data_IF_806642036807
#
_entry.id   IF_806642036807
#
_cell.length_a   1.000
_cell.length_b   1.000
_cell.length_c   1.000
_cell.angle_alpha   90.00
_cell.angle_beta   90.00
_cell.angle_gamma   90.00
#
_symmetry.space_group_name_H-M   'P 1'
#
loop_
_entity.id
_entity.type
_entity.pdbx_description
1 polymer ?
#
# COMPACT_ATOMS: atom_id res chain seq x y z
N UNK A 1 -17.95 -44.49 -22.00
CA UNK A 1 -18.19 -43.51 -22.67
C UNK A 1 -17.95 -42.11 -21.12
N UNK A 2 -18.45 -42.89 -19.71
CA UNK A 2 -18.75 -41.60 -19.10
C UNK A 2 -18.12 -42.15 -17.40
N UNK A 3 -16.41 -43.12 -17.44
CA UNK A 3 -16.07 -43.24 -16.51
C UNK A 3 -15.04 -42.85 -15.98
N UNK A 4 -14.15 -42.27 -16.97
CA UNK A 4 -12.85 -41.09 -16.15
C UNK A 4 -13.33 -39.64 -16.13
N UNK A 5 -14.88 -38.79 -16.08
CA UNK A 5 -15.20 -37.63 -15.53
C UNK A 5 -14.92 -37.12 -14.19
N UNK A 6 -15.16 -37.97 -13.40
CA UNK A 6 -15.00 -37.77 -11.94
C UNK A 6 -12.96 -37.67 -11.19
N UNK A 7 -12.94 -38.58 -11.79
CA UNK A 7 -11.18 -38.49 -11.77
C UNK A 7 -10.19 -37.63 -12.39
N UNK A 8 -10.88 -37.31 -13.46
CA UNK A 8 -10.41 -35.72 -14.37
C UNK A 8 -11.08 -33.82 -13.35
N UNK A 9 -11.79 -34.54 -13.16
CA UNK A 9 -12.47 -33.39 -12.28
C UNK A 9 -11.77 -33.38 -10.82
N UNK A 10 -11.78 -34.72 -10.31
CA UNK A 10 -11.03 -33.95 -8.94
C UNK A 10 -9.46 -34.22 -8.95
N UNK A 11 -8.41 -34.46 -10.14
CA UNK A 11 -7.18 -34.53 -10.08
C UNK A 11 -7.28 -32.55 -10.59
N UNK A 12 -7.79 -32.05 -10.93
CA UNK A 12 -8.00 -30.69 -11.68
C UNK A 12 -8.40 -29.82 -10.15
N UNK A 13 -9.21 -30.10 -9.86
CA UNK A 13 -9.41 -29.11 -8.42
C UNK A 13 -8.33 -29.55 -7.34
N UNK A 14 -7.79 -30.39 -7.10
CA UNK A 14 -6.39 -30.70 -6.52
C UNK A 14 -5.22 -29.87 -6.78
N UNK A 15 -5.10 -30.18 -8.13
CA UNK A 15 -4.18 -29.30 -8.80
C UNK A 15 -4.28 -27.82 -8.70
N UNK A 16 -5.49 -27.52 -8.97
CA UNK A 16 -5.57 -25.81 -8.88
C UNK A 16 -5.37 -25.49 -7.28
N UNK A 17 -5.90 -26.15 -6.69
CA UNK A 17 -6.09 -26.07 -4.75
C UNK A 17 -4.16 -25.52 -4.44
N UNK A 18 -3.25 -26.97 -4.94
CA UNK A 18 -1.52 -26.61 -4.57
C UNK A 18 -1.63 -25.63 -5.30
N UNK A 19 -1.94 -25.09 -6.44
CA UNK A 19 -1.23 -24.27 -7.40
C UNK A 19 -1.38 -22.69 -6.29
N UNK A 20 -3.04 -22.80 -5.75
CA UNK A 20 -3.07 -21.63 -5.14
C UNK A 20 -2.22 -21.65 -3.58
N UNK A 21 -2.38 -22.07 -3.04
CA UNK A 21 -1.54 -22.84 -1.71
C UNK A 21 0.04 -22.44 -2.00
N UNK A 22 0.34 -22.57 -2.98
CA UNK A 22 2.27 -21.98 -3.67
C UNK A 22 2.86 -20.99 -3.83
N UNK A 23 1.68 -20.02 -4.33
CA UNK A 23 1.85 -18.62 -4.35
C UNK A 23 0.91 -17.68 -3.30
N UNK A 24 0.14 -18.18 -1.94
CA UNK A 24 -0.82 -17.13 -1.59
C UNK A 24 -0.17 -17.75 0.31
N UNK A 25 0.96 -16.68 0.03
CA UNK A 25 1.10 -16.18 1.39
C UNK A 25 1.17 -14.75 1.53
N UNK A 26 -0.16 -14.69 3.01
CA UNK A 26 -0.07 -13.15 3.01
C UNK A 26 0.84 -12.93 4.29
N UNK A 27 2.02 -12.64 4.49
CA UNK A 27 2.69 -12.29 4.98
C UNK A 27 3.53 -10.80 4.39
N UNK A 28 2.59 -10.02 4.07
CA UNK A 28 2.96 -8.59 3.70
C UNK A 28 3.81 -8.03 5.27
N UNK A 29 4.67 -7.51 4.12
CA UNK A 29 5.60 -6.79 5.63
C UNK A 29 4.62 -5.89 6.84
N UNK A 30 5.05 -6.71 7.87
CA UNK A 30 4.46 -5.87 8.92
C UNK A 30 4.54 -4.69 9.16
N UNK A 31 3.42 -3.48 8.41
CA UNK A 31 4.20 -2.35 8.26
C UNK A 31 4.59 -1.55 9.84
N UNK A 32 5.58 -0.94 10.35
CA UNK A 32 5.75 -0.44 11.36
C UNK A 32 5.00 0.30 11.81
N UNK A 33 4.61 0.59 13.03
CA UNK A 33 3.49 1.35 13.55
C UNK A 33 4.31 2.52 13.35
N UNK A 34 3.78 3.90 12.90
CA UNK A 34 4.30 5.41 12.90
C UNK A 34 5.02 5.43 14.34
N UNK A 35 5.84 5.61 14.64
CA UNK A 35 6.74 6.51 16.04
C UNK A 35 6.43 7.55 15.12
N UNK A 36 6.56 8.63 16.55
CA UNK A 36 6.26 9.96 16.05
C UNK A 36 6.96 10.83 15.69
N UNK A 37 8.42 9.83 15.54
CA UNK A 37 9.51 10.62 14.91
C UNK A 37 9.57 11.36 13.56
N UNK A 38 8.48 12.49 13.42
CA UNK A 38 7.54 12.04 11.77
C UNK A 38 7.34 13.80 11.43
N UNK A 39 7.11 14.39 12.58
CA UNK A 39 6.97 15.79 12.20
C UNK A 39 7.85 16.64 12.32
N UNK A 40 8.93 16.63 12.55
CA UNK A 40 10.23 17.75 12.19
C UNK A 40 10.84 17.67 11.22
N UNK A 41 11.00 15.88 10.15
CA UNK A 41 11.35 15.93 9.17
C UNK A 41 10.44 15.96 8.03
N UNK A 42 8.97 15.93 8.12
CA UNK A 42 7.77 16.05 7.38
C UNK A 42 7.76 17.55 7.19
N UNK A 43 8.50 18.53 8.49
CA UNK A 43 8.33 20.02 8.45
C UNK A 43 9.38 20.11 7.37
N UNK A 44 10.41 19.87 7.58
CA UNK A 44 11.72 20.37 6.47
C UNK A 44 11.30 19.73 5.61
N UNK A 45 11.01 19.04 4.83
CA UNK A 45 10.64 18.62 3.48
C UNK A 45 9.45 19.62 2.97
N UNK A 46 8.75 20.11 4.04
CA UNK A 46 7.93 20.87 3.63
C UNK A 46 7.97 21.99 3.18
N UNK A 47 9.13 22.62 4.17
CA UNK A 47 9.95 24.41 3.29
C UNK A 47 10.67 23.91 2.51
N UNK A 48 11.63 22.72 2.78
CA UNK A 48 12.47 22.72 1.55
C UNK A 48 12.12 22.64 -0.04
N UNK A 49 10.88 21.63 0.09
CA UNK A 49 10.53 21.18 -1.27
C UNK A 49 9.58 22.20 -1.79
N UNK A 50 9.30 23.42 -0.93
CA UNK A 50 8.09 24.47 -1.40
C UNK A 50 6.69 23.92 -1.59
N UNK A 51 6.73 22.90 -0.59
CA UNK A 51 5.09 22.45 -0.71
C UNK A 51 3.96 23.69 -0.61
N UNK A 52 4.03 24.62 0.62
CA UNK A 52 3.30 25.57 1.02
C UNK A 52 2.85 26.16 0.07
N UNK A 53 3.77 26.53 -1.29
CA UNK A 53 3.22 27.64 -2.48
C UNK A 53 2.14 26.77 -3.19
N UNK A 54 1.55 25.56 -3.34
CA UNK A 54 0.20 25.08 -4.07
C UNK A 54 -0.68 24.68 -2.48
N UNK A 55 -0.44 23.87 -1.40
CA UNK A 55 -0.98 23.59 -0.62
C UNK A 55 -1.48 23.88 0.57
N UNK A 56 -0.93 25.37 0.36
CA UNK A 56 -0.82 26.71 1.41
C UNK A 56 -0.23 27.05 2.80
N UNK A 57 -0.77 27.75 3.07
CA UNK A 57 0.57 27.73 5.08
C UNK A 57 -0.31 26.87 6.09
N UNK A 58 0.89 25.71 6.23
CA UNK A 58 0.74 24.49 7.10
C UNK A 58 0.25 23.98 6.34
N UNK A 59 -0.11 23.39 5.27
CA UNK A 59 -0.81 22.25 4.59
C UNK A 59 -2.30 22.48 4.46
N UNK A 60 -2.87 23.38 5.08
CA UNK A 60 -4.26 23.61 5.31
C UNK A 60 -4.83 23.45 4.08
N UNK A 61 -4.65 23.77 3.33
CA UNK A 61 -5.01 23.48 1.30
C UNK A 61 -5.03 25.03 0.46
N UNK A 62 -5.23 25.56 -0.17
CA UNK A 62 -5.52 26.61 -1.22
C UNK A 62 -6.64 26.33 -2.12
N UNK A 63 -6.87 27.60 -3.19
CA UNK A 63 -7.71 27.29 -3.84
C UNK A 63 -6.65 26.38 -5.02
N UNK A 64 -5.34 26.61 -4.86
CA UNK A 64 -4.49 25.73 -6.45
C UNK A 64 -4.75 24.19 -5.47
N UNK A 65 -4.50 23.89 -4.44
CA UNK A 65 -4.42 22.44 -3.86
C UNK A 65 -5.14 22.14 -2.76
N UNK A 66 -5.16 20.54 -2.32
CA UNK A 66 -6.29 20.14 -1.06
C UNK A 66 -5.42 20.39 0.38
N UNK A 67 -5.44 20.54 1.15
CA UNK A 67 -4.71 20.05 2.35
C UNK A 67 -4.05 18.62 2.37
N UNK A 68 -3.02 18.41 3.26
CA UNK A 68 -1.99 17.48 3.20
C UNK A 68 -2.41 16.68 4.27
N UNK A 69 -3.06 16.98 5.71
CA UNK A 69 -3.32 16.39 6.58
C UNK A 69 -4.42 15.09 6.66
N UNK A 70 -5.53 15.34 5.40
CA UNK A 70 -6.38 14.56 4.97
C UNK A 70 -6.26 13.31 4.76
N UNK A 71 -4.78 13.09 3.99
CA UNK A 71 -4.40 12.10 3.23
C UNK A 71 -3.36 11.30 3.53
N UNK A 72 -2.73 11.73 4.18
CA UNK A 72 -1.50 11.20 5.03
C UNK A 72 -1.68 10.07 5.57
N UNK A 73 -2.37 9.53 6.34
CA UNK A 73 -2.88 7.78 7.05
C UNK A 73 -2.76 6.51 6.22
N UNK A 74 -3.62 6.96 4.66
CA UNK A 74 -3.89 5.55 4.20
C UNK A 74 -3.02 5.50 2.87
N UNK A 75 -2.41 6.53 2.16
CA UNK A 75 -1.42 6.59 1.15
C UNK A 75 -0.01 6.77 1.32
N UNK A 76 0.47 6.60 2.25
CA UNK A 76 2.19 6.73 2.69
C UNK A 76 1.94 5.08 2.97
N UNK A 77 1.67 4.24 2.66
CA UNK A 77 1.90 2.79 2.30
C UNK A 77 3.39 2.60 1.55
N UNK A 78 4.42 2.43 2.28
CA UNK A 78 5.80 2.55 1.55
C UNK A 78 6.24 1.46 0.98
N UNK A 79 5.57 2.49 -0.62
CA UNK A 79 5.65 1.77 -2.10
C UNK A 79 6.92 2.30 -2.35
N UNK A 80 7.77 1.54 -2.27
CA UNK A 80 9.21 2.11 -2.81
C UNK A 80 9.97 3.31 -2.57
N UNK A 81 10.83 2.80 -1.07
CA UNK A 81 12.17 3.14 -0.77
C UNK A 81 13.22 2.14 -0.80
N UNK A 82 13.58 1.78 -2.06
CA UNK A 82 14.54 1.19 -2.56
C UNK A 82 15.70 1.99 -2.54
N UNK A 83 16.66 1.73 -2.01
CA UNK A 83 17.96 2.11 -1.89
C UNK A 83 18.81 1.25 -2.79
#
# INVERSE_FOLDING_TARGET
>A
MFRFAPVRVLGLATGMLLLVAACGGNDGPSVPTPTPVGSSEGQRLFVTKGCAACHGSMAKGSAIAPGLFEHSANQITPRSVRV
#
